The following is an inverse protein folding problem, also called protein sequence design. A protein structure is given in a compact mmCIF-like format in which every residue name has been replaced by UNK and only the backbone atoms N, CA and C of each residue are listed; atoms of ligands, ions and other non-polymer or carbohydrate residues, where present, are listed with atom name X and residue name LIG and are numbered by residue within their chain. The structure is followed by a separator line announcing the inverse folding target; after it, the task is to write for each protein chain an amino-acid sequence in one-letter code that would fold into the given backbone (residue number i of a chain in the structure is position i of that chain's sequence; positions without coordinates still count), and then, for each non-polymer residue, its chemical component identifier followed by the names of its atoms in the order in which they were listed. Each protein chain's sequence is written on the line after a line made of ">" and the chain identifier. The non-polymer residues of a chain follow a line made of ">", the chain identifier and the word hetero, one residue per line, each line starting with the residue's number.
data_IF_966674863384
#
_entry.id   IF_966674863384
#
_cell.length_a   1.000
_cell.length_b   1.000
_cell.length_c   1.000
_cell.angle_alpha   90.00
_cell.angle_beta   90.00
_cell.angle_gamma   90.00
#
_symmetry.space_group_name_H-M   'P 1'
#
loop_
_entity.id
_entity.type
_entity.pdbx_description
1 polymer ?
#
# COMPACT_ATOMS: atom_id res chain seq x y z
N UNK A 1 -26.71 -34.48 21.56
CA UNK A 1 -26.43 -32.61 21.48
C UNK A 1 -25.16 -32.51 21.11
N UNK A 2 -24.70 -32.17 19.71
CA UNK A 2 -23.66 -31.89 18.71
C UNK A 2 -23.21 -31.06 17.83
N UNK A 3 -23.27 -29.56 18.21
CA UNK A 3 -22.93 -28.90 17.19
C UNK A 3 -22.39 -27.77 18.10
N UNK A 4 -20.95 -27.82 18.42
CA UNK A 4 -19.93 -26.86 18.53
C UNK A 4 -18.38 -27.36 18.41
N UNK A 5 -17.81 -27.24 17.31
CA UNK A 5 -16.50 -28.15 16.62
C UNK A 5 -16.06 -27.76 15.20
N UNK A 6 -16.91 -27.14 14.47
CA UNK A 6 -16.53 -27.07 13.27
C UNK A 6 -16.53 -26.10 12.16
N UNK A 7 -16.87 -25.24 13.31
CA UNK A 7 -16.83 -23.76 12.65
C UNK A 7 -14.86 -22.74 12.35
N UNK A 8 -14.70 -23.48 13.53
CA UNK A 8 -13.00 -22.96 13.86
C UNK A 8 -12.14 -23.66 13.58
N UNK A 9 -12.22 -25.13 12.45
CA UNK A 9 -11.25 -25.58 11.79
C UNK A 9 -11.30 -24.95 10.65
N UNK A 10 -12.54 -24.37 9.97
CA UNK A 10 -11.80 -23.75 8.62
C UNK A 10 -11.31 -22.64 8.31
N UNK A 11 -10.55 -21.81 9.62
CA UNK A 11 -9.60 -20.96 9.34
C UNK A 11 -8.32 -21.35 8.89
N UNK A 12 -7.87 -22.31 9.29
CA UNK A 12 -6.37 -22.59 9.39
C UNK A 12 -6.00 -22.82 8.00
N UNK A 13 -4.81 -21.63 7.43
CA UNK A 13 -4.40 -21.70 6.32
C UNK A 13 -3.02 -21.41 6.15
N UNK A 14 -2.19 -22.49 5.06
CA UNK A 14 -1.02 -22.31 4.69
C UNK A 14 -0.57 -20.87 5.10
N UNK A 15 0.81 -20.80 5.84
CA UNK A 15 1.75 -19.82 5.59
C UNK A 15 1.76 -19.11 4.17
N UNK A 16 1.52 -19.91 3.11
CA UNK A 16 1.44 -19.32 1.68
C UNK A 16 0.37 -18.32 1.53
N UNK A 17 -0.81 -18.84 1.66
CA UNK A 17 -2.01 -18.44 1.68
C UNK A 17 -2.16 -16.81 2.61
N UNK A 18 -1.66 -16.61 3.51
CA UNK A 18 -1.28 -15.85 4.32
C UNK A 18 -0.25 -14.41 3.70
N UNK A 19 0.83 -14.80 3.29
CA UNK A 19 1.91 -14.41 1.65
C UNK A 19 0.97 -13.60 1.20
N UNK A 20 0.18 -14.66 -0.13
CA UNK A 20 -0.74 -14.14 -1.11
C UNK A 20 -1.95 -12.65 -0.59
N UNK A 21 -2.42 -13.17 0.78
CA UNK A 21 -3.09 -12.41 1.11
C UNK A 21 -2.34 -10.72 1.60
N UNK A 22 -1.10 -11.08 2.21
CA UNK A 22 -0.44 -9.70 2.29
C UNK A 22 -0.47 -9.13 1.34
N UNK A 23 0.36 -9.93 -0.04
CA UNK A 23 0.76 -9.41 -1.19
C UNK A 23 -0.29 -8.69 -1.97
N UNK A 24 -1.75 -9.39 -2.09
CA UNK A 24 -2.45 -8.69 -2.59
C UNK A 24 -2.91 -7.23 -2.13
N UNK A 25 -3.21 -7.20 -0.39
CA UNK A 25 -3.18 -6.01 0.03
C UNK A 25 -2.35 -5.01 -0.43
N UNK A 26 -1.16 -5.38 -0.59
CA UNK A 26 -0.23 -4.46 -0.50
C UNK A 26 -0.41 -3.82 -2.63
N UNK A 27 -0.69 -5.08 -3.54
CA UNK A 27 -0.29 -4.80 -4.91
C UNK A 27 -2.15 -3.88 -4.85
N UNK A 28 -2.87 -3.93 -4.01
CA UNK A 28 -4.76 -3.50 -4.57
C UNK A 28 -4.46 -1.81 -3.60
N UNK A 29 -3.11 -1.55 -2.87
CA UNK A 29 -3.07 0.03 -2.33
C UNK A 29 -2.46 0.38 -3.40
N UNK A 30 -1.38 -0.49 -3.70
CA UNK A 30 -0.01 0.27 -4.88
C UNK A 30 -0.98 1.13 -5.80
N UNK A 31 -2.00 -0.06 -6.41
CA UNK A 31 -2.80 0.65 -7.54
C UNK A 31 -3.62 1.36 -7.58
N UNK A 32 -4.35 1.37 -6.62
CA UNK A 32 -5.08 2.49 -6.05
C UNK A 32 -5.22 4.01 -5.81
N UNK A 33 -3.54 4.08 -5.41
CA UNK A 33 -3.03 4.82 -5.07
C UNK A 33 -2.19 5.34 -6.28
N UNK A 34 -1.57 4.76 -7.25
CA UNK A 34 -1.10 5.04 -8.27
C UNK A 34 -2.27 6.04 -9.61
N UNK A 35 -3.75 4.89 -9.28
CA UNK A 35 -5.00 5.48 -10.13
C UNK A 35 -5.41 7.13 -9.89
N UNK A 36 -5.35 6.97 -8.24
CA UNK A 36 -5.71 8.31 -7.23
C UNK A 36 -4.44 9.61 -7.99
N UNK A 37 -3.42 8.90 -7.82
CA UNK A 37 -2.16 10.60 -7.84
C UNK A 37 -2.41 10.97 -9.49
N UNK A 38 -2.37 9.58 -10.14
CA UNK A 38 -2.95 9.97 -11.94
C UNK A 38 -3.89 10.77 -12.13
N UNK A 39 -4.82 10.62 -11.24
CA UNK A 39 -6.16 11.75 -11.47
C UNK A 39 -6.28 12.80 -10.93
N UNK A 40 -5.11 13.05 -10.30
CA UNK A 40 -4.63 14.49 -9.91
C UNK A 40 -4.05 14.96 -10.27
N UNK A 41 -3.03 14.84 -11.01
CA UNK A 41 -2.53 15.33 -11.90
C UNK A 41 -3.08 15.50 -13.39
N UNK A 42 -4.01 14.67 -13.64
CA UNK A 42 -4.82 14.94 -15.08
C UNK A 42 -5.82 16.04 -14.98
N UNK A 43 -6.39 16.31 -13.57
CA UNK A 43 -6.86 17.36 -12.99
C UNK A 43 -6.15 18.83 -12.28
N UNK A 44 -4.73 18.35 -12.57
CA UNK A 44 -3.26 19.69 -12.34
C UNK A 44 -3.56 20.64 -13.80
N UNK A 45 -3.39 19.43 -14.28
CA UNK A 45 -2.98 19.64 -15.85
C UNK A 45 -4.41 20.40 -16.47
N UNK A 46 -5.83 19.95 -16.27
CA UNK A 46 -6.55 20.84 -16.62
C UNK A 46 -6.77 22.42 -16.27
N UNK A 47 -6.49 22.28 -14.49
CA UNK A 47 -6.93 23.73 -14.00
C UNK A 47 -5.21 24.92 -15.07
N UNK A 48 -4.42 24.51 -14.76
CA UNK A 48 -3.35 24.89 -15.59
C UNK A 48 -2.59 24.44 -16.88
N UNK A 49 -2.78 24.58 -18.29
CA UNK A 49 -2.19 23.15 -19.07
C UNK A 49 -1.04 23.79 -18.83
N UNK A 50 -0.03 23.14 -19.79
CA UNK A 50 1.42 23.35 -19.70
C UNK A 50 2.29 23.38 -19.27
N UNK A 51 1.96 23.59 -17.83
CA UNK A 51 3.06 23.78 -16.72
C UNK A 51 3.85 22.65 -16.23
N UNK A 52 4.98 22.62 -16.27
CA UNK A 52 6.38 21.23 -16.11
C UNK A 52 6.05 20.79 -15.10
N UNK A 53 5.32 21.46 -13.69
CA UNK A 53 5.09 20.58 -12.31
C UNK A 53 4.53 19.27 -12.18
N UNK A 54 3.83 18.93 -13.22
CA UNK A 54 2.96 17.70 -12.88
C UNK A 54 4.21 16.72 -13.38
N UNK A 55 5.35 16.53 -14.93
CA UNK A 55 6.35 16.08 -14.42
C UNK A 55 7.45 15.80 -13.45
N UNK A 56 7.69 17.20 -12.80
CA UNK A 56 8.42 17.46 -11.48
C UNK A 56 7.93 16.71 -10.81
N UNK A 57 6.47 16.31 -9.90
CA UNK A 57 5.68 15.32 -9.40
C UNK A 57 6.03 14.10 -9.42
N UNK A 58 5.90 13.64 -10.82
CA UNK A 58 6.14 12.24 -11.17
C UNK A 58 7.58 11.67 -11.11
N UNK A 59 8.50 12.42 -11.10
CA UNK A 59 9.96 12.61 -11.28
C UNK A 59 10.25 12.23 -9.29
N UNK A 60 10.08 13.39 -8.97
CA UNK A 60 10.00 13.51 -7.49
C UNK A 60 9.06 12.52 -6.70
N UNK A 61 8.00 12.04 -6.90
CA UNK A 61 7.27 10.56 -6.75
C UNK A 61 7.78 9.58 -6.58
N UNK A 62 8.72 9.03 -7.85
CA UNK A 62 9.46 8.09 -8.23
C UNK A 62 10.69 7.77 -7.45
N UNK A 63 11.77 8.75 -7.24
CA UNK A 63 12.61 9.27 -6.86
C UNK A 63 12.97 8.91 -4.63
N UNK A 64 11.31 9.72 -4.35
CA UNK A 64 10.88 9.20 -2.79
C UNK A 64 10.35 7.85 -3.18
N UNK A 65 9.23 7.45 -3.68
CA UNK A 65 9.26 6.27 -3.42
C UNK A 65 10.00 5.36 -3.50
N UNK A 66 10.82 5.00 -4.38
CA UNK A 66 12.19 4.20 -4.37
C UNK A 66 12.98 4.00 -3.36
N UNK A 67 13.11 5.03 -2.80
CA UNK A 67 13.53 5.18 -1.52
C UNK A 67 12.81 4.60 -0.08
N UNK A 68 11.39 5.44 0.24
CA UNK A 68 10.70 4.27 0.81
C UNK A 68 10.60 2.80 0.64
N UNK A 69 10.77 2.65 -0.73
CA UNK A 69 10.56 1.32 -0.99
C UNK A 69 11.98 0.26 -0.26
N UNK A 70 13.15 0.91 -0.47
CA UNK A 70 14.58 0.41 -0.17
C UNK A 70 14.74 0.61 1.41
N UNK A 71 13.88 1.40 2.09
CA UNK A 71 14.77 1.72 3.05
C UNK A 71 13.57 1.36 4.25
N UNK A 72 12.24 1.74 3.96
CA UNK A 72 11.01 1.65 4.73
C UNK A 72 10.32 0.68 5.03
N UNK A 73 9.74 0.28 3.51
CA UNK A 73 8.74 -0.71 3.54
C UNK A 73 9.22 -1.59 2.97
N UNK A 74 10.37 -2.34 2.70
CA UNK A 74 10.86 -3.25 2.38
C UNK A 74 11.44 -4.17 3.79
N UNK A 75 11.78 -3.44 5.08
CA UNK A 75 11.55 -3.72 5.90
C UNK A 75 10.31 -3.92 7.02
N UNK A 76 9.32 -3.52 6.35
CA UNK A 76 8.06 -3.72 6.86
C UNK A 76 7.66 -4.85 6.35
N UNK A 77 7.58 -5.30 4.61
CA UNK A 77 7.40 -6.61 4.47
C UNK A 77 8.29 -7.69 4.73
N UNK A 78 9.28 -7.85 5.23
CA UNK A 78 10.23 -8.47 5.84
C UNK A 78 9.67 -9.00 7.14
N UNK A 79 9.44 -8.08 7.94
CA UNK A 79 9.12 -8.12 9.57
C UNK A 79 7.76 -8.73 9.66
N UNK A 80 6.64 -8.71 8.17
CA UNK A 80 5.38 -9.45 8.31
C UNK A 80 5.83 -10.64 7.73
N UNK A 81 6.59 -10.87 6.89
CA UNK A 81 6.34 -12.19 6.13
C UNK A 81 7.13 -12.97 7.55
N UNK A 82 8.02 -12.32 7.95
CA UNK A 82 8.94 -13.22 9.27
C UNK A 82 7.74 -13.36 10.31
N UNK A 83 7.10 -13.12 11.01
CA UNK A 83 5.99 -13.18 11.58
C UNK A 83 4.88 -14.02 11.36
N UNK A 84 5.06 -13.97 9.67
CA UNK A 84 3.70 -15.04 9.30
C UNK A 84 4.57 -16.22 9.16
N UNK A 85 6.10 -16.28 9.23
CA UNK A 85 6.54 -17.94 8.90
C UNK A 85 6.51 -18.32 10.50
N UNK A 86 6.59 -17.43 11.76
CA UNK A 86 6.70 -17.88 13.06
C UNK A 86 5.10 -18.24 13.22
N UNK A 87 3.84 -18.61 12.67
CA UNK A 87 2.68 -18.74 13.04
C UNK A 87 2.84 -20.49 13.03
N UNK A 88 2.44 -21.41 14.21
CA UNK A 88 2.08 -22.47 14.40
C UNK A 88 1.11 -22.87 14.06
N UNK A 89 -0.32 -22.24 14.00
CA UNK A 89 -1.25 -22.20 13.21
C UNK A 89 -1.96 -21.04 12.92
N UNK A 90 -1.54 -20.90 11.54
CA UNK A 90 -1.94 -19.16 10.37
C UNK A 90 -3.21 -19.48 10.76
N UNK A 91 -4.14 -18.45 11.10
CA UNK A 91 -5.39 -18.12 10.26
C UNK A 91 -5.47 -16.99 9.53
N UNK A 92 -6.33 -17.02 8.24
CA UNK A 92 -6.88 -16.27 7.84
C UNK A 92 -6.76 -14.74 7.60
N UNK A 93 -6.95 -14.07 9.31
CA UNK A 93 -7.18 -13.05 9.77
C UNK A 93 -5.45 -12.31 10.17
N UNK A 94 -4.35 -13.50 10.21
CA UNK A 94 -3.18 -12.85 10.96
C UNK A 94 -2.26 -12.51 9.35
N UNK A 95 -2.56 -12.18 8.04
CA UNK A 95 -1.80 -11.72 6.99
C UNK A 95 -1.23 -10.23 7.71
N UNK A 96 -1.98 -9.21 8.53
CA UNK A 96 -0.87 -8.32 8.98
C UNK A 96 -1.46 -8.31 10.30
N UNK A 97 -0.71 -7.02 11.49
CA UNK A 97 -0.86 -6.86 12.58
C UNK A 97 -2.02 -5.62 12.72
N UNK A 98 -3.02 -5.57 13.86
CA UNK A 98 -4.08 -4.65 13.72
C UNK A 98 -3.45 -3.21 13.64
N UNK A 99 -2.75 -2.92 13.87
CA UNK A 99 -1.88 -1.65 13.83
C UNK A 99 -1.54 -1.06 12.67
N UNK A 100 -1.74 -2.00 11.80
CA UNK A 100 -1.31 -1.84 10.53
C UNK A 100 -2.48 -1.61 9.78
N UNK A 101 -3.69 -1.94 10.21
CA UNK A 101 -5.12 -1.39 9.57
C UNK A 101 -5.40 -0.14 10.49
N UNK A 102 -5.05 0.10 11.55
CA UNK A 102 -5.22 1.34 12.10
C UNK A 102 -4.29 2.63 10.93
N UNK A 103 -2.71 1.97 10.80
CA UNK A 103 -2.08 3.09 9.73
C UNK A 103 -2.56 3.20 8.56
N UNK A 104 -3.54 2.34 7.75
CA UNK A 104 -3.95 1.94 6.91
C UNK A 104 -5.19 3.32 6.75
N UNK A 105 -6.24 3.00 7.42
CA UNK A 105 -7.15 3.91 7.99
C UNK A 105 -6.55 5.28 7.86
N UNK A 106 -5.78 5.58 8.84
CA UNK A 106 -5.09 6.96 9.04
C UNK A 106 -4.82 7.67 8.00
N UNK A 107 -3.71 6.73 6.78
CA UNK A 107 -3.35 7.00 5.93
C UNK A 107 -4.35 7.37 4.25
N UNK A 108 -5.43 6.81 4.52
CA UNK A 108 -6.42 6.41 3.55
C UNK A 108 -7.57 7.89 4.16
N UNK A 109 -7.99 8.23 5.52
CA UNK A 109 -8.61 9.14 5.84
C UNK A 109 -7.90 10.45 5.64
N UNK A 110 -6.77 10.57 6.11
CA UNK A 110 -5.37 11.73 5.44
C UNK A 110 -5.80 12.11 3.99
N UNK A 111 -5.38 11.11 3.21
CA UNK A 111 -5.49 11.04 1.58
C UNK A 111 -6.76 11.64 1.28
N UNK A 112 -8.11 11.04 1.79
CA UNK A 112 -9.02 11.60 1.21
C UNK A 112 -9.35 13.55 1.59
N UNK A 113 -9.05 13.23 2.64
CA UNK A 113 -9.30 14.85 3.26
C UNK A 113 -8.72 15.55 2.23
N UNK A 114 -6.99 15.23 2.32
CA UNK A 114 -6.27 16.08 1.20
C UNK A 114 -6.88 16.61 0.06
N UNK A 115 -6.60 15.63 -0.92
CA UNK A 115 -7.90 15.70 -1.87
C UNK A 115 -8.59 16.48 -2.07
N UNK A 116 -9.49 16.57 -0.59
CA UNK A 116 -10.73 16.93 -0.69
C UNK A 116 -10.35 18.78 -0.55
N UNK A 117 -9.29 18.85 0.04
CA UNK A 117 -8.78 20.41 0.61
C UNK A 117 -8.09 21.02 -1.04
N UNK A 118 -7.78 20.25 -1.91
CA UNK A 118 -6.93 19.90 -3.20
C UNK A 118 -7.91 20.56 -3.75
N UNK A 119 -8.74 20.39 -3.99
CA UNK A 119 -9.67 20.67 -5.18
C UNK A 119 -10.22 22.23 -5.73
N UNK A 120 -9.36 22.52 -7.16
CA UNK A 120 -9.27 23.72 -7.26
C UNK A 120 -8.03 24.42 -6.86
N UNK A 121 -7.29 23.96 -6.47
CA UNK A 121 -6.46 24.35 -6.13
C UNK A 121 -4.48 23.65 -6.43
N UNK A 122 -3.68 24.09 -7.05
CA UNK A 122 -3.22 23.92 -8.23
C UNK A 122 -1.88 23.41 -7.73
N UNK A 123 -1.46 23.96 -6.74
CA UNK A 123 -0.14 23.45 -5.91
C UNK A 123 -0.41 22.39 -5.09
N UNK A 124 -1.99 22.22 -4.24
CA UNK A 124 -2.18 21.40 -3.21
C UNK A 124 -2.41 20.05 -4.25
N UNK A 125 -2.82 20.00 -5.36
CA UNK A 125 -2.53 18.91 -6.49
C UNK A 125 -1.62 18.29 -6.83
N UNK A 126 -0.80 19.15 -6.57
CA UNK A 126 0.76 18.77 -7.22
C UNK A 126 1.45 17.89 -6.05
N UNK A 127 0.74 18.41 -4.84
CA UNK A 127 1.99 18.10 -3.63
C UNK A 127 0.72 16.79 -3.19
N UNK A 128 -0.13 16.55 -3.14
CA UNK A 128 -0.81 15.37 -3.11
C UNK A 128 -0.97 14.42 -4.14
N UNK A 129 -0.86 14.72 -5.26
CA UNK A 129 -0.30 13.69 -6.38
C UNK A 129 1.08 13.00 -6.30
N UNK A 130 2.11 13.88 -6.19
CA UNK A 130 3.32 13.62 -5.40
C UNK A 130 3.43 12.65 -4.14
N UNK A 131 2.65 12.89 -3.12
CA UNK A 131 2.81 12.03 -2.38
C UNK A 131 2.33 10.65 -2.64
N UNK A 132 1.15 10.98 -2.92
CA UNK A 132 0.07 9.47 -3.71
C UNK A 132 1.07 8.66 -4.23
N UNK A 133 1.58 9.36 -5.58
CA UNK A 133 3.02 8.32 -6.54
C UNK A 133 3.93 7.96 -5.35
N UNK A 134 4.23 8.65 -4.86
CA UNK A 134 5.20 8.10 -3.50
C UNK A 134 5.21 6.93 -3.12
N UNK A 135 4.07 6.82 -2.52
CA UNK A 135 3.58 6.06 -1.64
C UNK A 135 3.11 4.76 -2.54
N UNK A 136 2.86 5.10 -3.89
CA UNK A 136 2.24 3.79 -5.04
C UNK A 136 3.66 3.24 -5.33
N UNK A 137 4.47 3.96 -5.52
CA UNK A 137 5.91 3.24 -5.97
C UNK A 137 6.70 2.25 -5.02
N UNK A 138 6.49 3.26 -3.92
CA UNK A 138 6.88 2.22 -2.34
C UNK A 138 6.07 1.03 -2.12
N UNK A 139 4.99 1.40 -2.29
CA UNK A 139 4.27 -0.30 -2.00
C UNK A 139 4.39 -1.07 -3.03
N UNK A 140 4.34 -0.83 -4.51
CA UNK A 140 4.69 -1.43 -5.32
C UNK A 140 6.16 -1.70 -6.17
N UNK A 141 7.14 -0.95 -5.63
CA UNK A 141 8.77 -1.69 -5.56
C UNK A 141 9.05 -2.23 -4.36
N UNK A 142 8.32 -2.58 -3.61
CA UNK A 142 8.43 -3.05 -2.50
C UNK A 142 8.21 -4.85 -2.29
N UNK A 143 6.63 -4.71 -3.36
CA UNK A 143 5.91 -6.40 -3.49
C UNK A 143 6.90 -7.73 -3.99
N UNK A 144 7.91 -6.89 -4.45
CA UNK A 144 8.95 -8.03 -4.82
C UNK A 144 9.23 -9.32 -3.53
N UNK A 145 9.49 -8.30 -2.06
CA UNK A 145 9.80 -9.12 -1.19
C UNK A 145 8.76 -10.31 -1.07
N UNK A 146 7.78 -10.05 -1.13
CA UNK A 146 6.55 -11.25 -0.56
C UNK A 146 7.26 -12.48 -1.47
N UNK A 147 8.09 -12.56 -2.76
CA UNK A 147 8.22 -13.36 -3.42
C UNK A 147 9.57 -14.14 -2.94
N UNK A 148 10.48 -13.23 -2.45
CA UNK A 148 12.07 -13.46 -2.69
C UNK A 148 12.21 -14.64 -1.49
N UNK A 149 11.38 -15.02 -0.94
CA UNK A 149 11.29 -16.28 0.34
C UNK A 149 11.34 -17.60 -0.23
N UNK A 150 12.05 -17.81 -1.70
CA UNK A 150 11.77 -19.19 -1.64
C UNK A 150 12.98 -19.79 -2.82
N UNK A 151 14.19 -19.99 -1.87
CA UNK A 151 15.06 -20.74 -2.32
C UNK A 151 15.72 -20.65 -0.88
N UNK A 152 15.85 -21.55 -0.32
CA UNK A 152 16.46 -22.30 0.79
C UNK A 152 15.88 -23.50 1.63
#
# INVERSE_FOLDING_TARGET
>A
MAYKGDALSLFFVSVRSLRGLAALVWYLGGFALLLKGLSLLVAAEMLQPQLVWPWVAVSVGLFLGTLKAKYLFRKSCQKNLDRIAALDRPRLWQFYRPQFFVALTVMISLGAMLSRLAHGDYPFLIVVATLDLSIAVALLGSSYVFWKQKAS
#
